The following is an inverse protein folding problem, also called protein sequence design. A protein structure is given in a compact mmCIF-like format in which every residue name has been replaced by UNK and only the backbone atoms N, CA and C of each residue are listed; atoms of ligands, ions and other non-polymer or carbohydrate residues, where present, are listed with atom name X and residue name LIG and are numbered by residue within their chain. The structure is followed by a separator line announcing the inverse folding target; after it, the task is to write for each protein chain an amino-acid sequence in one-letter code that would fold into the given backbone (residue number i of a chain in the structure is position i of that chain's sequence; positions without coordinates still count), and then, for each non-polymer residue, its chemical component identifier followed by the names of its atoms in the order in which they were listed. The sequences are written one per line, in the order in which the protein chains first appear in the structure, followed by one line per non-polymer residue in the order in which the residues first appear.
data_IF_833584984341
#
_entry.id   IF_833584984341
#
_cell.length_a   1.000
_cell.length_b   1.000
_cell.length_c   1.000
_cell.angle_alpha   90.00
_cell.angle_beta   90.00
_cell.angle_gamma   90.00
#
_symmetry.space_group_name_H-M   'P 1'
#
loop_
_entity.id
_entity.type
_entity.pdbx_description
1 polymer ?
#
# COMPACT_ATOMS: atom_id res chain seq x y z
N UNK A 1 21.89 -12.06 -2.74
CA UNK A 1 20.11 -11.89 -2.79
C UNK A 1 19.33 -11.09 -1.76
N UNK A 2 20.01 -10.15 -0.78
CA UNK A 2 19.73 -9.09 0.28
C UNK A 2 19.28 -7.89 -0.65
N UNK A 3 19.93 -7.78 -1.56
CA UNK A 3 19.43 -6.04 -2.65
C UNK A 3 18.00 -5.70 -2.40
N UNK A 4 17.60 -6.84 -3.36
CA UNK A 4 16.35 -6.69 -4.12
C UNK A 4 15.39 -5.84 -2.61
N UNK A 5 15.30 -6.48 -1.55
CA UNK A 5 14.31 -6.65 -0.11
C UNK A 5 14.49 -5.41 0.31
N UNK A 6 16.46 -4.48 0.60
CA UNK A 6 16.56 -3.00 0.84
C UNK A 6 16.24 -2.53 0.05
N UNK A 7 16.16 -2.29 -1.05
CA UNK A 7 15.93 -1.58 -2.12
C UNK A 7 14.32 -1.37 -2.09
N UNK A 8 13.49 -1.92 -1.87
CA UNK A 8 11.89 -2.37 -1.58
C UNK A 8 11.65 -1.11 -0.64
N UNK A 9 12.32 -1.64 0.71
CA UNK A 9 12.33 -0.70 2.04
C UNK A 9 12.51 0.62 1.84
N UNK A 10 14.07 1.20 1.11
CA UNK A 10 14.35 2.21 0.33
C UNK A 10 13.52 3.39 -0.30
N UNK A 11 12.68 2.39 -1.02
CA UNK A 11 11.41 2.92 -2.22
C UNK A 11 10.29 3.30 -1.25
N UNK A 12 10.06 2.36 -0.43
CA UNK A 12 9.28 2.91 0.70
C UNK A 12 9.35 3.64 1.28
N UNK A 13 10.46 4.11 2.13
CA UNK A 13 10.62 5.27 2.28
C UNK A 13 10.84 6.35 2.09
N UNK A 14 11.26 5.88 1.05
CA UNK A 14 10.78 7.86 0.42
C UNK A 14 9.42 7.91 -0.10
N UNK A 15 9.04 7.12 -0.38
CA UNK A 15 7.07 7.08 -0.53
C UNK A 15 6.59 7.62 0.67
N UNK A 16 6.91 7.22 1.58
CA UNK A 16 6.51 7.69 3.26
C UNK A 16 6.97 9.13 3.44
N UNK A 17 8.26 9.36 3.09
CA UNK A 17 8.54 10.95 3.56
C UNK A 17 7.63 11.89 2.45
N UNK A 18 7.38 11.27 1.18
CA UNK A 18 6.45 11.95 0.31
C UNK A 18 4.99 12.41 0.75
N UNK A 19 4.48 11.15 0.93
CA UNK A 19 2.63 11.01 1.13
C UNK A 19 2.81 11.35 2.92
N UNK A 20 3.64 11.00 4.09
CA UNK A 20 3.36 10.87 5.12
C UNK A 20 2.37 9.95 5.75
N UNK A 21 1.84 8.66 4.92
CA UNK A 21 1.45 7.80 5.37
C UNK A 21 1.98 6.72 6.32
N UNK A 22 1.22 6.18 7.44
CA UNK A 22 1.36 4.64 8.21
C UNK A 22 2.01 3.71 7.23
N UNK A 23 3.05 3.04 6.67
CA UNK A 23 3.32 2.08 5.90
C UNK A 23 3.13 1.24 6.84
N UNK A 24 2.88 -0.10 7.05
CA UNK A 24 3.51 -1.39 7.11
C UNK A 24 3.32 -2.40 6.32
N UNK A 25 4.56 -2.96 5.95
CA UNK A 25 5.00 -4.01 4.69
C UNK A 25 5.08 -5.23 5.78
N UNK A 26 4.47 -6.62 5.41
CA UNK A 26 4.50 -7.70 5.70
C UNK A 26 5.03 -8.97 4.65
N UNK A 27 6.36 -9.23 4.97
CA UNK A 27 7.56 -9.86 4.30
C UNK A 27 6.86 -11.96 4.42
N UNK A 28 6.91 -12.51 3.86
CA UNK A 28 6.71 -14.03 4.01
C UNK A 28 8.38 -14.31 4.32
N UNK A 29 8.32 -15.05 5.82
CA UNK A 29 9.49 -14.98 6.50
C UNK A 29 9.97 -16.76 5.91
N UNK A 30 10.86 -17.03 5.13
CA UNK A 30 11.91 -17.95 4.77
C UNK A 30 13.04 -17.62 4.88
N UNK A 31 14.11 -17.37 6.19
CA UNK A 31 15.23 -17.62 5.88
C UNK A 31 15.97 -17.52 7.25
N UNK A 32 15.66 -16.48 8.45
CA UNK A 32 16.25 -16.07 9.67
C UNK A 32 15.81 -16.98 11.15
N UNK A 33 15.08 -17.92 10.87
CA UNK A 33 15.30 -19.20 11.77
C UNK A 33 14.51 -18.97 13.53
N UNK A 34 13.93 -17.46 13.80
CA UNK A 34 13.72 -16.97 14.42
C UNK A 34 12.39 -17.54 14.63
N UNK A 35 11.54 -18.76 15.56
CA UNK A 35 10.47 -19.59 15.35
C UNK A 35 8.89 -18.05 15.95
N UNK A 36 9.14 -16.83 15.50
CA UNK A 36 8.22 -15.78 16.06
C UNK A 36 8.08 -14.80 15.33
N UNK A 37 6.97 -13.97 15.11
CA UNK A 37 7.15 -13.41 13.95
C UNK A 37 8.19 -11.85 14.56
N UNK A 38 8.92 -11.64 14.14
CA UNK A 38 9.54 -10.17 14.20
C UNK A 38 8.99 -8.97 13.42
N UNK A 39 9.48 -8.08 14.33
CA UNK A 39 8.87 -6.65 13.95
C UNK A 39 9.96 -5.72 14.04
N UNK A 40 10.24 -5.09 12.79
CA UNK A 40 11.63 -4.26 13.00
C UNK A 40 11.01 -2.68 12.36
N UNK A 41 11.44 -1.42 12.90
CA UNK A 41 11.07 -0.40 12.36
C UNK A 41 11.98 -0.06 11.17
N UNK A 42 11.90 0.25 9.96
CA UNK A 42 12.74 0.71 9.22
C UNK A 42 12.96 2.37 8.69
N UNK A 43 13.23 3.23 8.83
CA UNK A 43 12.79 4.38 8.41
C UNK A 43 11.51 4.91 8.04
N UNK A 44 10.79 4.80 9.49
CA UNK A 44 9.54 4.75 10.14
C UNK A 44 8.66 3.71 9.34
N UNK A 45 8.93 2.97 8.76
CA UNK A 45 8.01 2.15 7.97
C UNK A 45 8.07 0.44 8.87
N UNK A 46 6.82 -0.28 9.27
CA UNK A 46 6.80 -1.11 10.22
C UNK A 46 6.94 -2.13 9.09
N UNK A 47 7.87 -3.21 9.04
CA UNK A 47 8.24 -4.27 8.75
C UNK A 47 8.24 -5.46 9.56
N UNK A 48 6.91 -6.28 9.43
CA UNK A 48 6.65 -7.77 9.90
C UNK A 48 7.05 -8.92 9.07
N UNK A 49 7.64 -9.72 9.53
CA UNK A 49 8.16 -10.95 9.61
C UNK A 49 7.12 -11.97 9.89
N UNK A 50 6.65 -12.61 8.95
CA UNK A 50 5.18 -14.29 9.06
C UNK A 50 6.71 -15.08 9.92
N UNK A 51 5.96 -15.34 10.62
CA UNK A 51 6.85 -16.94 11.61
C UNK A 51 6.76 -17.90 10.34
N UNK A 52 7.32 -18.87 10.83
CA UNK A 52 7.98 -20.51 10.29
C UNK A 52 6.49 -21.31 10.35
N UNK A 53 5.67 -21.36 9.14
CA UNK A 53 4.28 -21.90 9.02
C UNK A 53 2.98 -20.72 8.57
N UNK A 54 3.14 -19.77 9.05
CA UNK A 54 2.50 -18.59 8.73
C UNK A 54 2.55 -17.91 7.62
N UNK A 55 1.71 -17.83 6.62
CA UNK A 55 1.71 -16.79 5.13
C UNK A 55 1.42 -15.22 5.39
N UNK A 56 2.03 -14.82 4.79
CA UNK A 56 1.93 -13.33 4.81
C UNK A 56 0.27 -12.88 4.82
N UNK A 57 -0.30 -13.38 4.61
CA UNK A 57 -1.56 -13.58 3.97
C UNK A 57 -2.85 -13.48 5.33
N UNK A 58 -2.28 -14.65 6.25
CA UNK A 58 -2.67 -14.96 7.05
C UNK A 58 -2.36 -13.79 8.81
N UNK A 59 -1.04 -13.43 8.37
CA UNK A 59 -0.88 -12.07 8.98
C UNK A 59 -1.66 -10.91 8.63
N UNK A 60 -1.92 -10.42 7.63
CA UNK A 60 -2.41 -9.26 7.05
C UNK A 60 -4.13 -9.57 7.57
N UNK A 61 -4.92 -10.74 7.64
CA UNK A 61 -6.07 -10.76 7.35
C UNK A 61 -6.06 -10.63 9.81
N UNK A 62 -5.11 -11.42 9.83
CA UNK A 62 -4.97 -10.80 11.49
C UNK A 62 -4.90 -9.30 11.74
N UNK A 63 -4.42 -8.63 10.80
CA UNK A 63 -3.92 -7.12 11.26
C UNK A 63 -5.65 -6.31 11.30
N UNK A 64 -5.99 -6.88 10.12
CA UNK A 64 -7.28 -5.91 9.30
C UNK A 64 -8.36 -6.58 10.41
N UNK A 65 -8.24 -7.37 11.03
CA UNK A 65 -9.31 -8.21 11.61
C UNK A 65 -9.53 -7.40 13.01
N UNK A 66 -8.19 -7.46 13.89
CA UNK A 66 -8.22 -7.42 14.99
C UNK A 66 -8.36 -5.51 14.99
N UNK A 67 -7.69 -4.56 14.16
CA UNK A 67 -7.51 -3.04 14.07
C UNK A 67 -8.67 -2.35 13.65
N UNK A 68 -9.68 -1.67 14.78
CA UNK A 68 -11.00 -1.14 14.07
C UNK A 68 -10.90 0.20 13.07
N UNK A 69 -9.22 -0.05 12.45
CA UNK A 69 -8.28 1.38 12.27
C UNK A 69 -9.00 0.88 10.06
N UNK A 70 -9.50 2.03 9.34
CA UNK A 70 -9.44 1.38 7.93
C UNK A 70 -8.04 1.69 7.49
N UNK A 71 -7.45 0.31 7.24
CA UNK A 71 -6.68 -0.14 6.31
C UNK A 71 -6.56 -0.05 4.85
N UNK A 72 -5.50 0.47 3.99
CA UNK A 72 -5.60 0.07 2.55
C UNK A 72 -4.62 -0.97 2.67
N UNK A 73 -5.08 -1.88 2.06
CA UNK A 73 -4.39 -3.47 1.61
C UNK A 73 -4.12 -3.76 0.31
N UNK A 74 -2.86 -3.56 -0.03
CA UNK A 74 -1.99 -3.59 -1.24
C UNK A 74 -2.04 -5.10 -1.43
N UNK A 75 -3.22 -6.12 -2.58
CA UNK A 75 -2.25 -7.31 -2.81
C UNK A 75 -3.18 -7.60 -3.96
N UNK A 76 -2.48 -8.68 -4.71
CA UNK A 76 -2.73 -9.14 -5.96
C UNK A 76 -3.48 -10.51 -5.62
N UNK A 77 -3.91 -10.79 -4.63
CA UNK A 77 -4.34 -11.91 -4.21
C UNK A 77 -6.01 -11.64 -4.02
N UNK A 78 -6.69 -12.56 -5.09
CA UNK A 78 -8.68 -12.60 -4.42
C UNK A 78 -8.85 -12.42 -3.70
N UNK A 79 -8.46 -13.88 -2.52
CA UNK A 79 -8.62 -13.97 -1.61
C UNK A 79 -8.30 -12.92 -0.09
N UNK A 80 -7.48 -12.31 -0.22
CA UNK A 80 -7.02 -10.96 0.33
C UNK A 80 -7.92 -9.76 0.22
N UNK A 81 -7.99 -9.61 -1.26
CA UNK A 81 -9.07 -8.68 -1.20
C UNK A 81 -10.48 -8.56 -0.64
N UNK A 82 -11.02 -10.00 -1.01
CA UNK A 82 -12.19 -10.60 -0.53
C UNK A 82 -12.24 -10.45 1.14
N UNK A 83 -11.04 -10.42 1.88
CA UNK A 83 -10.78 -10.14 3.69
C UNK A 83 -10.58 -9.07 3.68
N UNK A 84 -10.51 -8.21 3.08
CA UNK A 84 -10.46 -6.28 2.89
C UNK A 84 -11.68 -5.50 2.43
N UNK A 85 -12.14 -6.19 1.97
CA UNK A 85 -13.87 -5.83 1.59
C UNK A 85 -14.70 -6.14 3.12
N UNK A 86 -14.64 -7.57 3.68
CA UNK A 86 -15.27 -7.55 4.72
C UNK A 86 -14.97 -7.08 6.37
N UNK A 87 -13.78 -6.97 6.15
CA UNK A 87 -12.73 -5.93 7.31
C UNK A 87 -12.99 -4.16 6.61
N UNK A 88 -14.10 -3.82 5.88
CA UNK A 88 -14.26 -2.39 5.86
C UNK A 88 -13.03 -1.36 5.42
N UNK A 89 -11.93 -2.66 4.92
CA UNK A 89 -10.69 -2.11 3.89
C UNK A 89 -10.83 -1.88 2.95
N UNK A 90 -9.42 -1.15 2.56
CA UNK A 90 -10.00 -0.61 1.08
C UNK A 90 -8.57 -1.31 0.42
N UNK A 91 -9.00 -2.36 -0.44
CA UNK A 91 -7.80 -3.64 -1.35
C UNK A 91 -7.86 -2.77 -2.44
N UNK A 92 -6.41 -2.67 -2.90
CA UNK A 92 -5.23 -2.05 -3.49
C UNK A 92 -4.71 -3.01 -4.57
N UNK A 93 -4.46 -3.03 -5.96
CA UNK A 93 -3.84 -4.10 -6.64
C UNK A 93 -2.54 -3.69 -6.61
N UNK A 94 -1.45 -4.53 -6.41
CA UNK A 94 -0.37 -4.33 -6.44
C UNK A 94 0.64 -3.83 -7.70
N UNK A 95 0.16 -3.89 -8.90
CA UNK A 95 0.72 -3.22 -9.66
C UNK A 95 0.72 -1.44 -9.43
N UNK A 96 -0.96 -1.03 -9.62
CA UNK A 96 -1.61 0.10 -9.23
C UNK A 96 -0.50 1.02 -8.57
N UNK A 97 -0.22 0.31 -7.18
CA UNK A 97 0.49 0.86 -6.24
C UNK A 97 1.99 1.44 -6.53
N UNK A 98 2.53 0.10 -7.00
CA UNK A 98 3.31 0.07 -7.87
C UNK A 98 4.30 1.39 -8.69
N UNK A 99 3.01 1.36 -9.70
CA UNK A 99 3.04 2.52 -10.24
C UNK A 99 2.57 4.03 -9.80
N UNK A 100 1.95 4.13 -8.70
CA UNK A 100 1.83 5.13 -8.02
C UNK A 100 3.20 5.48 -7.07
N UNK A 101 3.95 4.63 -6.65
CA UNK A 101 5.14 4.98 -6.07
C UNK A 101 5.79 5.20 -6.84
N UNK A 102 6.56 4.59 -7.72
CA UNK A 102 7.13 5.00 -9.19
C UNK A 102 6.83 6.20 -9.51
N UNK A 103 5.87 6.55 -9.57
CA UNK A 103 5.65 8.63 -10.00
C UNK A 103 5.57 9.43 -8.83
N UNK A 104 4.83 8.74 -7.75
CA UNK A 104 5.61 9.77 -6.63
C UNK A 104 7.25 10.20 -6.61
N UNK A 105 7.95 8.96 -6.37
CA UNK A 105 9.70 8.97 -6.16
C UNK A 105 9.73 9.88 -7.65
N UNK A 106 9.39 9.51 -8.78
CA UNK A 106 9.80 10.70 -9.64
C UNK A 106 9.66 11.71 -9.84
N UNK A 107 8.00 12.38 -9.19
CA UNK A 107 8.06 13.66 -9.14
C UNK A 107 8.79 14.42 -8.55
N UNK A 108 8.84 13.53 -7.15
CA UNK A 108 10.15 14.08 -6.19
C UNK A 108 11.51 14.68 -6.77
N UNK A 109 12.04 13.67 -8.09
CA UNK A 109 13.09 14.06 -8.73
C UNK A 109 12.94 15.28 -9.21
N UNK A 110 11.83 15.94 -9.78
CA UNK A 110 11.41 16.70 -10.38
C UNK A 110 11.06 17.64 -9.80
N UNK A 111 10.60 17.41 -8.65
CA UNK A 111 9.48 18.67 -7.53
C UNK A 111 10.45 19.49 -6.15
N UNK A 112 12.27 19.41 -6.40
CA UNK A 112 13.52 19.97 -5.89
C UNK A 112 13.12 21.42 -6.53
N UNK A 113 12.26 21.78 -7.17
CA UNK A 113 12.54 23.14 -7.56
C UNK A 113 11.05 23.85 -7.76
N UNK A 114 10.08 22.79 -7.34
CA UNK A 114 8.73 23.62 -7.52
C UNK A 114 7.64 22.82 -6.70
N UNK A 115 7.42 23.49 -5.19
CA UNK A 115 6.32 23.71 -4.44
C UNK A 115 4.52 23.23 -5.09
N UNK A 116 4.14 22.08 -5.37
CA UNK A 116 2.56 22.48 -5.98
C UNK A 116 2.05 22.53 -4.86
N UNK A 117 0.68 23.38 -4.44
CA UNK A 117 -0.75 23.56 -3.83
C UNK A 117 -0.92 22.32 -4.25
N UNK A 118 -1.51 21.66 -3.67
CA UNK A 118 -2.46 20.82 -3.77
C UNK A 118 -4.14 21.60 -4.25
N UNK A 119 -3.67 21.86 -5.93
CA UNK A 119 -5.29 21.64 -6.67
C UNK A 119 -5.18 21.12 -8.09
N UNK A 120 -5.60 20.57 -8.26
CA UNK A 120 -5.86 19.49 -9.40
C UNK A 120 -7.07 19.15 -9.29
N UNK A 121 -8.47 19.52 -9.47
CA UNK A 121 -9.43 19.46 -10.31
C UNK A 121 -9.26 19.07 -11.52
N UNK A 122 -9.35 18.29 -11.50
CA UNK A 122 -9.35 17.23 -13.15
C UNK A 122 -10.59 17.58 -13.67
N UNK A 123 -10.66 18.84 -14.65
CA UNK A 123 -12.19 18.71 -15.05
C UNK A 123 -12.58 17.47 -16.24
N UNK A 124 -13.14 16.81 -15.78
CA UNK A 124 -13.38 15.76 -16.68
C UNK A 124 -14.20 16.38 -17.78
N UNK A 125 -14.35 16.26 -19.00
CA UNK A 125 -14.21 17.14 -20.22
C UNK A 125 -15.78 15.70 -20.34
N UNK A 126 -17.00 16.59 -20.91
CA UNK A 126 -18.01 15.39 -21.02
C UNK A 126 -17.99 14.38 -22.40
N UNK A 127 -18.23 13.06 -21.80
CA UNK A 127 -18.20 12.07 -23.16
C UNK A 127 -19.16 11.09 -22.39
N UNK A 128 -20.49 11.18 -22.99
CA UNK A 128 -21.60 10.18 -22.85
C UNK A 128 -21.57 8.97 -21.37
N UNK A 129 -22.77 9.17 -20.51
CA UNK A 129 -22.93 7.95 -19.53
C UNK A 129 -22.20 6.42 -19.80
N UNK A 130 -20.95 6.09 -19.74
CA UNK A 130 -20.82 4.86 -19.88
C UNK A 130 -20.03 4.66 -18.61
N UNK A 131 -21.37 3.97 -17.91
CA UNK A 131 -20.64 2.72 -16.42
C UNK A 131 -20.19 3.97 -15.40
N UNK A 132 -21.61 3.95 -14.65
CA UNK A 132 -21.16 4.71 -13.57
C UNK A 132 -20.53 3.43 -12.45
N UNK A 133 -19.43 3.65 -11.84
CA UNK A 133 -18.33 3.10 -11.15
C UNK A 133 -18.87 2.27 -10.06
N UNK A 134 -18.97 0.95 -9.71
CA UNK A 134 -19.40 -0.11 -8.56
C UNK A 134 -19.23 0.78 -7.11
N UNK A 135 -20.07 1.11 -6.34
CA UNK A 135 -19.42 1.37 -4.81
C UNK A 135 -18.43 1.47 -4.70
N UNK A 136 -18.15 -0.19 -4.46
CA UNK A 136 -16.74 -0.55 -4.63
C UNK A 136 -15.53 0.31 -5.26
N UNK A 137 -15.53 0.42 -6.34
CA UNK A 137 -14.77 0.71 -7.47
C UNK A 137 -14.44 2.59 -6.93
N UNK A 138 -15.40 3.28 -6.79
CA UNK A 138 -15.34 5.06 -6.21
C UNK A 138 -14.88 4.67 -4.77
N UNK A 139 -14.45 3.87 -3.85
CA UNK A 139 -14.01 4.16 -2.58
C UNK A 139 -12.78 3.49 -2.99
N UNK A 140 -12.24 2.89 -3.88
CA UNK A 140 -11.07 2.46 -4.37
C UNK A 140 -10.41 3.52 -4.80
N UNK A 141 -10.74 4.52 -5.58
CA UNK A 141 -10.64 5.45 -6.23
C UNK A 141 -10.28 6.95 -5.43
N UNK A 142 -11.20 6.81 -4.43
CA UNK A 142 -10.96 7.66 -3.66
C UNK A 142 -10.06 7.60 -2.23
N UNK A 143 -9.56 6.10 -2.28
CA UNK A 143 -8.06 6.10 -1.96
C UNK A 143 -6.92 5.82 -2.78
N UNK A 144 -7.16 5.88 -3.91
CA UNK A 144 -6.09 6.26 -4.71
C UNK A 144 -5.82 7.66 -4.95
N UNK A 145 -6.76 8.27 -5.12
CA UNK A 145 -6.38 9.82 -4.71
C UNK A 145 -5.68 10.30 -3.63
N UNK A 146 -5.77 9.19 -2.43
CA UNK A 146 -5.24 10.01 -1.13
C UNK A 146 -3.83 9.35 -0.92
N UNK A 147 -3.79 8.11 -1.66
CA UNK A 147 -2.27 7.43 -1.54
C UNK A 147 -1.54 8.58 -2.76
#
# INVERSE_FOLDING_TARGET
MMARREHLIEQLVSYRKIRNHEITLVFDGWKNGLGRESRTVTGGITVIYSSLGERADNVIKRIISKRQKKWVVVSSDRDIVASAWNNNCVPVDSETYYNLLVKAISIKDVHDEYKYEDDEEVCAHHKGNARRPSRKQKEINRVLLKL
#
